data_IF_851846541840
#
_entry.id   IF_851846541840
#
_cell.length_a   1.000
_cell.length_b   1.000
_cell.length_c   1.000
_cell.angle_alpha   90.00
_cell.angle_beta   90.00
_cell.angle_gamma   90.00
#
_symmetry.space_group_name_H-M   'P 1'
#
loop_
_entity.id
_entity.type
_entity.pdbx_description
1 polymer ?
#
# COMPACT_ATOMS: atom_id res chain seq x y z
N UNK A 1 -9.70 -44.61 -16.04
CA UNK A 1 -10.76 -46.07 -15.53
C UNK A 1 -11.30 -45.92 -13.95
N UNK A 2 -12.50 -46.02 -13.70
CA UNK A 2 -13.34 -46.27 -12.54
C UNK A 2 -14.33 -44.84 -12.04
N UNK A 3 -15.71 -44.73 -12.95
CA UNK A 3 -16.80 -44.36 -12.43
C UNK A 3 -16.96 -42.97 -11.86
N UNK A 4 -17.66 -42.19 -12.12
CA UNK A 4 -19.16 -42.37 -13.06
C UNK A 4 -19.98 -42.76 -11.73
N UNK A 5 -20.55 -41.78 -10.83
CA UNK A 5 -21.75 -42.11 -10.16
C UNK A 5 -22.29 -40.09 -10.44
N UNK A 6 -22.92 -39.96 -11.53
CA UNK A 6 -24.60 -40.20 -11.34
C UNK A 6 -25.57 -39.74 -10.68
N UNK A 7 -26.26 -38.33 -10.51
CA UNK A 7 -27.67 -38.24 -10.24
C UNK A 7 -27.75 -36.75 -9.84
N UNK A 8 -28.46 -35.52 -10.41
CA UNK A 8 -29.24 -34.70 -10.46
C UNK A 8 -30.06 -34.55 -9.07
N UNK A 9 -29.89 -33.04 -8.80
CA UNK A 9 -30.76 -32.34 -8.06
C UNK A 9 -30.65 -31.15 -8.70
N UNK A 10 -31.62 -30.62 -10.17
CA UNK A 10 -32.91 -30.28 -10.57
C UNK A 10 -33.12 -29.31 -9.11
N UNK A 11 -33.75 -27.77 -9.46
CA UNK A 11 -34.51 -27.00 -8.76
C UNK A 11 -33.60 -26.24 -7.61
N UNK A 12 -33.60 -25.03 -7.85
CA UNK A 12 -34.79 -24.39 -8.95
C UNK A 12 -34.32 -22.80 -8.72
N UNK A 13 -34.60 -22.18 -9.41
CA UNK A 13 -34.25 -20.53 -9.80
C UNK A 13 -34.75 -19.54 -8.72
N UNK A 14 -33.99 -18.94 -8.12
CA UNK A 14 -34.19 -18.00 -7.00
C UNK A 14 -33.52 -16.29 -8.43
N UNK A 15 -34.39 -16.05 -8.97
CA UNK A 15 -34.51 -14.56 -9.70
C UNK A 15 -34.82 -13.39 -8.33
N UNK A 16 -34.16 -12.33 -8.84
CA UNK A 16 -34.79 -10.94 -7.49
C UNK A 16 -33.53 -10.51 -6.57
N UNK A 17 -33.23 -9.08 -6.51
CA UNK A 17 -33.32 -8.09 -7.87
C UNK A 17 -32.33 -7.58 -7.40
N UNK A 18 -31.86 -6.52 -8.94
CA UNK A 18 -31.13 -5.33 -8.53
C UNK A 18 -31.75 -4.26 -8.18
N UNK A 19 -31.03 -3.82 -7.13
CA UNK A 19 -31.03 -1.91 -6.04
C UNK A 19 -30.26 -1.26 -6.82
N UNK A 20 -30.82 -0.31 -7.31
CA UNK A 20 -29.98 0.80 -8.21
C UNK A 20 -29.74 2.06 -6.88
N UNK A 21 -28.49 2.64 -7.70
CA UNK A 21 -28.19 4.04 -7.68
C UNK A 21 -28.18 5.35 -6.83
N UNK A 22 -27.39 5.43 -6.07
CA UNK A 22 -27.05 6.71 -6.02
C UNK A 22 -25.77 7.06 -5.75
N UNK A 23 -25.27 7.94 -6.94
CA UNK A 23 -23.38 8.90 -6.67
C UNK A 23 -23.92 10.31 -6.32
N UNK A 24 -23.33 11.20 -5.65
CA UNK A 24 -23.24 12.49 -5.16
C UNK A 24 -21.94 12.97 -6.02
N UNK A 25 -22.32 13.56 -7.37
CA UNK A 25 -21.74 14.57 -7.72
C UNK A 25 -21.18 15.59 -7.06
N UNK A 26 -19.58 16.28 -7.64
CA UNK A 26 -19.15 17.75 -7.78
C UNK A 26 -18.61 17.72 -6.94
N UNK A 27 -17.00 18.59 -7.55
CA UNK A 27 -16.28 19.25 -7.01
C UNK A 27 -14.91 20.00 -8.35
N UNK A 28 -15.76 20.31 -8.94
CA UNK A 28 -14.70 21.37 -10.08
C UNK A 28 -13.62 22.19 -9.02
N UNK A 29 -12.68 22.31 -9.33
CA UNK A 29 -12.28 24.14 -10.04
C UNK A 29 -10.60 23.49 -10.16
N UNK A 30 -9.93 23.61 -11.24
CA UNK A 30 -8.53 24.08 -11.02
C UNK A 30 -8.64 25.87 -11.34
N UNK A 31 -7.86 26.57 -11.49
CA UNK A 31 -6.31 26.82 -11.10
C UNK A 31 -5.47 27.47 -10.53
N UNK A 32 -4.09 27.35 -9.89
CA UNK A 32 -3.57 28.65 -9.99
C UNK A 32 -1.89 28.19 -10.39
N UNK A 33 -1.23 28.95 -11.30
CA UNK A 33 -0.08 29.62 -11.74
C UNK A 33 0.58 29.94 -10.47
N UNK A 34 1.63 29.88 -10.87
CA UNK A 34 2.97 30.69 -9.94
C UNK A 34 4.32 30.16 -10.47
N UNK A 35 4.63 31.08 -11.91
CA UNK A 35 6.20 30.77 -12.35
C UNK A 35 6.77 32.10 -11.27
N UNK A 36 8.16 31.64 -10.90
CA UNK A 36 9.07 32.85 -10.47
C UNK A 36 10.10 32.08 -9.48
N UNK A 37 11.60 32.10 -9.76
CA UNK A 37 12.22 32.68 -10.79
C UNK A 37 13.72 32.78 -10.92
N UNK A 38 14.35 32.17 -11.12
CA UNK A 38 16.15 31.60 -11.17
C UNK A 38 17.12 33.09 -10.37
N UNK A 39 17.80 32.69 -9.25
CA UNK A 39 18.57 33.76 -9.25
C UNK A 39 19.71 32.58 -8.91
N UNK A 40 20.94 32.64 -9.49
CA UNK A 40 22.34 32.26 -8.79
C UNK A 40 22.56 33.52 -8.21
N UNK A 41 23.28 32.84 -7.48
CA UNK A 41 24.31 33.98 -6.74
C UNK A 41 25.61 33.27 -5.97
N UNK A 42 26.70 33.23 -7.46
CA UNK A 42 28.29 33.28 -6.63
C UNK A 42 28.63 34.28 -6.43
N UNK A 43 29.61 34.24 -5.51
CA UNK A 43 30.35 35.03 -4.67
C UNK A 43 31.13 34.11 -3.82
N UNK A 44 32.34 33.54 -4.12
CA UNK A 44 33.90 34.08 -4.24
C UNK A 44 34.06 33.80 -2.58
N UNK A 45 35.37 32.42 -2.70
CA UNK A 45 36.85 32.95 -2.56
C UNK A 45 37.02 32.54 -1.02
N UNK A 46 37.61 31.98 -0.74
CA UNK A 46 38.81 31.34 0.18
C UNK A 46 39.09 31.91 1.68
N UNK A 47 39.27 31.09 2.44
CA UNK A 47 40.62 31.16 2.99
C UNK A 47 40.55 29.92 4.18
N UNK A 48 41.67 29.07 4.05
CA UNK A 48 41.80 27.30 4.94
C UNK A 48 42.24 28.40 5.70
N UNK A 49 42.97 27.39 6.88
CA UNK A 49 43.13 25.79 7.61
C UNK A 49 42.56 25.45 9.12
N UNK A 50 42.39 24.23 9.20
CA UNK A 50 42.88 23.04 10.40
C UNK A 50 41.69 23.17 11.37
N UNK A 51 40.57 22.16 11.76
CA UNK A 51 41.13 20.72 11.61
C UNK A 51 40.06 19.59 11.43
N UNK A 52 40.89 18.76 11.12
CA UNK A 52 40.23 17.47 10.41
C UNK A 52 39.78 16.66 11.42
N UNK A 53 38.37 16.98 12.52
CA UNK A 53 38.35 15.86 13.56
C UNK A 53 36.57 16.14 14.24
N UNK A 54 35.73 16.99 13.30
CA UNK A 54 34.18 16.81 14.26
C UNK A 54 33.46 17.91 13.18
N UNK A 55 33.38 16.58 11.96
CA UNK A 55 31.76 17.13 11.02
C UNK A 55 31.47 15.03 11.35
N UNK A 56 31.36 14.36 11.84
CA UNK A 56 30.45 13.09 11.60
C UNK A 56 29.83 12.89 13.03
N UNK A 57 28.99 14.23 13.00
CA UNK A 57 28.03 14.34 13.89
C UNK A 57 26.68 14.60 13.52
N UNK A 58 26.97 14.97 12.19
CA UNK A 58 25.75 15.64 11.44
C UNK A 58 24.96 14.73 10.27
N UNK A 59 25.42 13.57 10.45
CA UNK A 59 24.51 12.54 9.52
C UNK A 59 23.78 11.45 9.96
N UNK A 60 23.76 11.40 11.44
CA UNK A 60 23.07 11.06 12.31
C UNK A 60 21.77 11.00 12.34
N UNK A 61 21.48 12.04 12.18
CA UNK A 61 19.89 12.89 12.71
C UNK A 61 19.15 13.17 11.69
N UNK A 62 19.09 12.65 10.07
CA UNK A 62 18.24 11.56 9.76
C UNK A 62 17.80 11.10 9.43
N UNK A 63 17.54 9.89 10.24
CA UNK A 63 17.23 8.73 10.05
C UNK A 63 16.34 8.16 11.20
N UNK A 64 15.80 9.09 11.97
CA UNK A 64 14.66 9.07 13.19
C UNK A 64 13.67 9.83 13.20
N UNK A 65 13.05 10.41 11.87
CA UNK A 65 12.01 11.11 11.36
C UNK A 65 11.26 10.08 10.27
N UNK A 66 11.56 9.44 9.73
CA UNK A 66 10.80 8.20 9.15
C UNK A 66 9.76 7.21 10.10
N UNK A 67 10.51 7.36 11.45
CA UNK A 67 9.03 6.82 12.09
C UNK A 67 7.71 8.14 12.32
N UNK A 68 7.61 9.04 11.40
CA UNK A 68 6.70 10.30 11.79
C UNK A 68 5.80 9.99 10.62
N UNK A 69 5.31 9.06 10.42
CA UNK A 69 3.69 9.02 9.49
C UNK A 69 2.93 7.73 9.69
N UNK A 70 1.95 7.88 10.60
CA UNK A 70 0.68 6.85 10.98
C UNK A 70 0.52 6.50 12.35
N UNK A 71 -0.17 7.97 12.58
CA UNK A 71 -0.80 7.88 13.96
C UNK A 71 -0.68 6.18 14.72
N UNK A 72 -0.31 6.09 16.19
CA UNK A 72 -0.41 4.60 17.08
C UNK A 72 -1.49 4.05 17.03
N UNK A 73 -1.92 2.91 16.53
CA UNK A 73 -2.55 1.71 16.79
C UNK A 73 -1.47 0.69 17.52
N UNK A 74 -2.25 0.16 19.11
CA UNK A 74 -1.21 -1.03 19.43
C UNK A 74 -0.51 -1.51 18.74
N UNK A 75 0.73 -2.20 19.79
CA UNK A 75 1.59 -2.79 19.29
C UNK A 75 0.91 -4.54 18.97
N UNK A 76 0.95 -4.53 17.47
CA UNK A 76 0.07 -5.58 16.98
C UNK A 76 1.19 -6.57 16.22
N UNK A 77 1.14 -7.89 16.37
CA UNK A 77 2.20 -8.84 15.50
C UNK A 77 2.24 -8.70 14.53
N UNK A 78 3.18 -9.59 13.57
CA UNK A 78 3.26 -9.42 12.47
C UNK A 78 2.12 -9.59 11.34
N UNK A 79 1.21 -11.06 11.68
CA UNK A 79 -0.06 -11.09 11.28
C UNK A 79 -1.18 -10.15 11.39
N UNK A 80 -0.99 -9.64 12.60
CA UNK A 80 -2.44 -8.63 12.71
C UNK A 80 -1.97 -7.45 12.23
N UNK A 81 -0.68 -6.87 12.04
CA UNK A 81 -0.09 -6.18 11.22
C UNK A 81 -0.52 -6.21 9.91
N UNK A 82 -0.03 -7.32 9.20
CA UNK A 82 -0.45 -7.70 7.79
C UNK A 82 -2.10 -8.03 7.32
N UNK A 83 -3.29 -7.91 8.22
CA UNK A 83 -4.12 -8.12 8.60
C UNK A 83 -5.08 -6.75 8.14
N UNK A 84 -4.22 -6.18 9.19
CA UNK A 84 -4.67 -4.45 9.54
C UNK A 84 -4.59 -3.98 7.81
N UNK A 85 -2.97 -3.85 7.48
CA UNK A 85 -2.81 -3.11 6.16
C UNK A 85 -3.87 -3.81 5.04
N UNK A 86 -3.84 -5.06 4.79
CA UNK A 86 -5.07 -5.88 3.98
C UNK A 86 -5.99 -4.98 4.00
N UNK A 87 -7.28 -5.40 5.57
CA UNK A 87 -8.00 -4.57 5.34
C UNK A 87 -8.55 -2.96 5.20
N UNK A 88 -7.68 -2.26 6.02
CA UNK A 88 -7.36 -0.91 5.54
C UNK A 88 -7.03 0.02 4.13
N UNK A 89 -5.78 -0.82 3.40
CA UNK A 89 -5.59 -0.15 2.48
C UNK A 89 -5.97 -0.89 1.02
N UNK A 90 -5.82 -2.01 1.02
CA UNK A 90 -5.95 -2.90 -0.50
C UNK A 90 -7.21 -2.85 -0.81
N UNK A 91 -8.84 -2.30 0.27
CA UNK A 91 -10.14 -2.30 -0.42
C UNK A 91 -10.34 -0.76 -0.89
N UNK A 92 -9.10 0.29 -1.03
CA UNK A 92 -9.29 1.65 -1.25
C UNK A 92 -9.52 2.22 -2.49
N UNK A 93 -8.78 1.18 -3.30
CA UNK A 93 -9.14 2.04 -4.48
C UNK A 93 -10.19 0.77 -5.61
N UNK A 94 -10.21 -0.15 -5.25
CA UNK A 94 -11.40 -1.07 -5.56
C UNK A 94 -11.53 -2.35 -4.75
N UNK A 95 -12.95 -3.01 -4.93
CA UNK A 95 -13.14 -4.62 -4.29
C UNK A 95 -12.11 -4.82 -3.21
N UNK A 96 -12.13 -5.18 -2.14
CA UNK A 96 -11.16 -5.63 -1.35
C UNK A 96 -11.12 -7.64 -1.66
N UNK A 97 -9.73 -7.74 -2.45
CA UNK A 97 -10.12 -9.35 -2.98
C UNK A 97 -10.02 -10.02 -1.90
N UNK A 98 -10.13 -11.44 -2.08
CA UNK A 98 -10.25 -12.61 -1.29
C UNK A 98 -8.78 -13.01 -1.21
N UNK A 99 -8.22 -13.26 0.42
CA UNK A 99 -6.91 -13.83 -0.18
C UNK A 99 -7.09 -15.66 -0.88
N UNK A 100 -7.67 -16.27 -0.19
CA UNK A 100 -8.52 -17.46 -0.84
C UNK A 100 -8.65 -17.64 -2.52
N UNK A 101 -8.64 -16.31 -3.13
CA UNK A 101 -9.19 -16.32 -4.72
C UNK A 101 -7.68 -16.77 -5.54
N UNK A 102 -6.94 -16.51 -4.96
CA UNK A 102 -5.10 -16.99 -5.58
C UNK A 102 -4.41 -17.49 -5.01
N UNK A 103 -3.44 -18.36 -5.43
CA UNK A 103 -2.51 -19.13 -5.06
C UNK A 103 -1.28 -18.37 -4.31
N UNK A 104 -0.31 -18.21 -3.55
CA UNK A 104 0.63 -17.84 -2.58
C UNK A 104 1.60 -17.38 -3.71
N UNK A 105 1.88 -17.55 -5.06
CA UNK A 105 2.52 -17.59 -6.21
C UNK A 105 2.01 -16.78 -7.25
N UNK A 106 0.57 -16.32 -7.03
CA UNK A 106 0.03 -15.43 -7.92
C UNK A 106 -0.05 -14.14 -7.08
N UNK A 107 0.13 -13.97 -5.83
CA UNK A 107 -0.14 -12.58 -5.06
C UNK A 107 1.18 -12.19 -5.41
N UNK A 108 2.34 -12.39 -5.25
CA UNK A 108 3.59 -12.05 -5.62
C UNK A 108 3.17 -11.06 -6.85
N UNK A 109 2.83 -11.48 -7.86
CA UNK A 109 2.88 -10.45 -8.83
C UNK A 109 1.63 -9.29 -8.35
N UNK A 110 0.36 -9.60 -8.23
CA UNK A 110 -0.60 -8.81 -7.83
C UNK A 110 0.26 -7.82 -6.91
N UNK A 111 1.18 -8.16 -5.43
CA UNK A 111 1.42 -7.33 -4.63
C UNK A 111 2.95 -6.29 -5.14
N UNK A 112 3.35 -6.91 -6.52
CA UNK A 112 4.05 -5.92 -7.33
C UNK A 112 3.55 -5.11 -7.50
N UNK A 113 2.64 -5.18 -8.46
CA UNK A 113 1.53 -4.22 -9.00
C UNK A 113 0.84 -2.84 -7.76
N UNK A 114 0.15 -3.77 -6.60
CA UNK A 114 -0.56 -2.86 -5.81
C UNK A 114 -0.30 -2.52 -4.75
N UNK A 115 1.35 -2.56 -3.95
CA UNK A 115 2.05 -2.35 -2.55
C UNK A 115 2.54 -0.50 -3.29
N UNK A 116 3.06 -0.10 -4.52
CA UNK A 116 3.55 1.05 -4.67
C UNK A 116 1.80 1.76 -5.37
N UNK A 117 1.39 1.42 -5.71
CA UNK A 117 0.25 2.15 -5.96
C UNK A 117 -1.10 2.66 -4.65
N UNK A 118 -1.09 1.44 -3.68
CA UNK A 118 -1.88 1.79 -2.32
C UNK A 118 -0.75 2.64 -1.17
N UNK A 119 0.34 3.02 -2.50
CA UNK A 119 1.63 3.49 -1.40
C UNK A 119 2.07 2.54 0.06
N UNK A 120 2.16 1.87 0.09
CA UNK A 120 2.88 0.87 1.37
C UNK A 120 3.88 1.31 1.41
N UNK A 121 4.08 1.62 2.60
CA UNK A 121 5.75 1.40 3.35
C UNK A 121 6.61 -0.31 2.45
N UNK A 122 8.09 -0.15 2.63
CA UNK A 122 8.37 -1.42 2.70
C UNK A 122 8.42 -2.35 3.90
N UNK A 123 7.69 -2.14 5.26
CA UNK A 123 7.43 -2.72 6.23
C UNK A 123 6.09 -3.70 5.77
N UNK A 124 5.01 -2.28 5.68
CA UNK A 124 3.29 -2.66 5.61
C UNK A 124 3.58 -4.10 4.42
N UNK A 125 4.14 -3.51 3.40
CA UNK A 125 4.41 -4.73 2.05
C UNK A 125 4.85 -5.99 2.91
N UNK A 126 5.71 -6.09 3.53
CA UNK A 126 6.21 -7.62 4.33
C UNK A 126 4.74 -7.84 4.96
N UNK A 127 4.18 -7.03 6.01
CA UNK A 127 3.58 -7.66 6.83
C UNK A 127 2.20 -7.94 5.98
N UNK A 128 1.64 -7.46 5.03
CA UNK A 128 0.78 -7.86 4.49
C UNK A 128 0.73 -8.75 3.67
N UNK A 129 1.90 -9.49 2.61
CA UNK A 129 2.74 -10.30 2.16
C UNK A 129 2.61 -11.35 2.75
N UNK A 130 2.88 -11.08 4.42
CA UNK A 130 3.12 -13.08 5.28
C UNK A 130 1.38 -13.54 5.05
N UNK A 131 1.12 -12.14 5.86
CA UNK A 131 -0.76 -12.02 5.97
C UNK A 131 -1.48 -12.83 4.56
N UNK A 132 -1.46 -12.27 3.54
CA UNK A 132 -1.72 -12.68 2.38
C UNK A 132 -1.47 -14.62 2.16
N UNK A 133 -0.29 -14.39 2.08
CA UNK A 133 0.86 -15.61 1.36
C UNK A 133 -0.77 -16.88 3.05
N UNK A 134 0.01 -16.61 4.21
CA UNK A 134 -0.80 -17.74 4.74
C UNK A 134 -1.96 -17.91 5.12
N UNK A 135 -3.00 -16.90 4.06
CA UNK A 135 -4.33 -17.06 3.95
C UNK A 135 -4.40 -17.69 2.17
N UNK A 136 -3.71 -18.04 1.36
CA UNK A 136 -4.05 -18.10 0.12
C UNK A 136 -4.55 -19.36 -0.27
N UNK A 137 -4.94 -19.43 -1.13
CA UNK A 137 -5.37 -20.70 -2.06
C UNK A 137 -3.97 -21.66 -1.64
N UNK A 138 -4.59 -22.90 -1.09
CA UNK A 138 -3.73 -24.33 -1.15
C UNK A 138 -3.76 -24.84 -2.34
#
# INVERSE_FOLDING_TARGET
MKKIILLSFISAMGIIACSKKTVPTTGTSTPEKSETKTETVKSDTDMRPATAEKIQADIEAKKKEEEKQGGTPPPMTMMDNGKNVFVTKCGKCHALKNTGDYTANQWDGILKAMAPKAKLSGDETRQVEAYIKANAKQ
#
